data_IF_079026265878
#
_entry.id   IF_079026265878
#
_cell.length_a   1.000
_cell.length_b   1.000
_cell.length_c   1.000
_cell.angle_alpha   90.00
_cell.angle_beta   90.00
_cell.angle_gamma   90.00
#
_symmetry.space_group_name_H-M   'P 1'
#
loop_
_entity.id
_entity.type
_entity.pdbx_description
1 polymer ?
#
# COMPACT_ATOMS: atom_id res chain seq x y z
N UNK A 1 11.93 43.16 -20.73
CA UNK A 1 10.67 42.50 -20.55
C UNK A 1 9.29 43.48 -20.26
N UNK A 2 8.82 43.49 -21.43
CA UNK A 2 7.17 44.47 -20.79
C UNK A 2 6.31 44.04 -19.07
N UNK A 3 6.01 45.02 -18.08
CA UNK A 3 5.14 44.05 -17.00
C UNK A 3 3.85 43.19 -17.61
N UNK A 4 3.11 43.65 -18.50
CA UNK A 4 2.04 42.71 -18.67
C UNK A 4 2.72 41.35 -19.17
N UNK A 5 3.69 41.38 -19.46
CA UNK A 5 4.22 39.83 -19.85
C UNK A 5 4.94 39.12 -18.59
N UNK A 6 4.94 39.50 -17.94
CA UNK A 6 5.85 39.13 -16.55
C UNK A 6 4.76 38.15 -16.30
N UNK A 7 3.82 39.01 -15.98
CA UNK A 7 2.21 38.83 -15.02
C UNK A 7 1.97 37.42 -16.03
N UNK A 8 1.63 37.69 -17.19
CA UNK A 8 1.00 36.63 -18.14
C UNK A 8 2.29 35.22 -17.66
N UNK A 9 3.43 35.33 -18.12
CA UNK A 9 4.36 34.17 -17.77
C UNK A 9 3.73 33.45 -16.22
N UNK A 10 3.98 34.33 -14.96
CA UNK A 10 3.50 34.27 -13.71
C UNK A 10 2.75 33.34 -13.74
N UNK A 11 0.87 33.86 -14.42
CA UNK A 11 -0.06 33.26 -14.19
C UNK A 11 0.40 31.63 -15.14
N UNK A 12 1.07 31.68 -16.25
CA UNK A 12 1.24 30.12 -16.67
C UNK A 12 2.14 29.26 -16.24
N UNK A 13 2.97 29.78 -15.18
CA UNK A 13 4.22 29.23 -14.65
C UNK A 13 2.98 28.63 -13.15
N UNK A 14 1.85 29.15 -12.83
CA UNK A 14 1.18 28.78 -11.71
C UNK A 14 0.18 27.77 -11.84
N UNK A 15 -0.78 28.09 -13.39
CA UNK A 15 -1.42 26.90 -13.93
C UNK A 15 -0.63 25.67 -14.26
N UNK A 16 0.60 25.59 -14.62
CA UNK A 16 0.81 24.25 -14.83
C UNK A 16 1.66 23.53 -13.64
N UNK A 17 2.11 24.73 -12.40
CA UNK A 17 2.63 23.72 -11.46
C UNK A 17 1.83 22.80 -10.32
N UNK A 18 0.47 23.90 -10.66
CA UNK A 18 -1.31 23.56 -10.50
C UNK A 18 -1.33 21.86 -10.77
N UNK A 19 -1.48 21.77 -12.29
CA UNK A 19 -1.92 20.85 -12.95
C UNK A 19 -0.94 19.52 -12.73
N UNK A 20 0.64 20.14 -13.20
CA UNK A 20 1.43 18.97 -12.27
C UNK A 20 1.17 18.43 -10.95
N UNK A 21 1.12 19.29 -9.93
CA UNK A 21 0.32 18.97 -8.63
C UNK A 21 -0.76 17.45 -8.04
N UNK A 22 -1.80 18.56 -9.17
CA UNK A 22 -2.51 17.60 -9.11
C UNK A 22 -2.38 16.08 -9.67
N UNK A 23 -1.82 15.83 -11.30
CA UNK A 23 -1.22 14.88 -11.24
C UNK A 23 -0.53 13.75 -10.58
N UNK A 24 0.52 14.72 -9.91
CA UNK A 24 1.47 14.10 -9.46
C UNK A 24 0.66 13.08 -7.78
N UNK A 25 -0.14 13.74 -7.34
CA UNK A 25 -1.31 13.47 -5.85
C UNK A 25 -1.94 11.60 -6.20
N UNK A 26 -2.38 11.66 -7.70
CA UNK A 26 -2.69 10.25 -8.60
C UNK A 26 -1.80 9.59 -8.50
N UNK A 27 -0.49 9.58 -9.24
CA UNK A 27 0.53 9.00 -9.35
C UNK A 27 0.89 8.45 -7.93
N UNK A 28 1.40 9.38 -7.05
CA UNK A 28 1.82 8.71 -6.17
C UNK A 28 0.72 8.34 -5.21
N UNK A 29 -0.71 8.07 -5.17
CA UNK A 29 -1.55 7.58 -4.47
C UNK A 29 -1.44 5.85 -4.91
N UNK A 30 -0.98 6.09 -6.85
CA UNK A 30 -1.77 4.92 -7.04
C UNK A 30 -0.13 3.72 -7.09
N UNK A 31 1.31 4.80 -6.89
CA UNK A 31 2.64 3.46 -6.44
C UNK A 31 2.36 3.35 -4.69
N UNK A 32 2.17 4.45 -4.33
CA UNK A 32 1.87 3.23 -2.73
C UNK A 32 1.10 2.58 -3.18
N UNK A 33 0.07 2.47 -3.13
CA UNK A 33 -1.39 1.52 -3.26
C UNK A 33 -0.53 0.08 -3.91
N UNK A 34 -0.02 0.18 -5.07
CA UNK A 34 1.04 -1.26 -5.83
C UNK A 34 1.74 -1.15 -4.72
N UNK A 35 2.61 -0.74 -4.08
CA UNK A 35 3.63 -1.05 -3.25
C UNK A 35 3.01 -1.78 -2.08
N UNK A 36 1.91 -1.41 -1.45
CA UNK A 36 1.66 -2.44 -0.22
C UNK A 36 0.88 -3.95 -1.14
N UNK A 37 0.61 -4.16 -2.54
CA UNK A 37 0.36 -5.29 -3.11
C UNK A 37 1.09 -6.20 -3.37
N UNK A 38 2.59 -5.77 -4.27
CA UNK A 38 3.84 -6.10 -4.24
C UNK A 38 4.68 -6.77 -3.01
N UNK A 39 4.63 -6.15 -2.03
CA UNK A 39 5.50 -6.90 -0.87
C UNK A 39 4.78 -8.54 -0.80
N UNK A 40 3.22 -8.63 -0.52
CA UNK A 40 2.57 -10.26 -0.63
C UNK A 40 2.70 -11.02 -1.12
N UNK A 41 2.65 -10.17 -2.75
CA UNK A 41 2.34 -10.59 -4.31
C UNK A 41 3.86 -11.42 -4.68
N UNK A 42 4.97 -10.72 -4.23
CA UNK A 42 6.30 -11.61 -4.32
C UNK A 42 6.60 -12.22 -3.76
N UNK A 43 5.55 -13.20 -2.34
CA UNK A 43 5.76 -14.21 -2.00
C UNK A 43 5.00 -15.29 -2.71
N UNK A 44 5.21 -16.19 -2.62
CA UNK A 44 4.60 -17.59 -3.83
C UNK A 44 4.04 -17.95 -2.82
N UNK A 45 2.76 -18.35 -3.42
CA UNK A 45 1.05 -18.68 -2.15
C UNK A 45 0.87 -17.83 -1.16
N UNK A 46 1.38 -16.85 -0.45
CA UNK A 46 1.00 -15.38 0.38
C UNK A 46 -0.21 -15.05 0.09
N UNK A 47 -0.54 -14.81 -1.93
CA UNK A 47 -2.06 -14.31 -1.94
C UNK A 47 -2.93 -15.14 -1.26
N UNK A 48 -3.16 -16.24 -1.60
CA UNK A 48 -3.67 -17.25 -1.30
C UNK A 48 -4.27 -17.55 0.00
N UNK A 49 -2.93 -17.51 1.02
CA UNK A 49 -2.63 -17.62 2.07
C UNK A 49 -3.65 -16.41 3.30
N UNK A 50 -3.66 -15.34 2.57
CA UNK A 50 -3.91 -13.72 3.15
C UNK A 50 -5.39 -14.44 2.68
N UNK A 51 -5.82 -14.84 1.56
CA UNK A 51 -7.49 -14.75 0.85
C UNK A 51 -7.84 -15.88 2.12
N UNK A 52 -7.80 -16.85 2.31
CA UNK A 52 -7.66 -17.90 3.25
C UNK A 52 -8.03 -17.28 4.91
N UNK A 53 -7.16 -16.70 5.13
CA UNK A 53 -6.99 -15.49 6.50
C UNK A 53 -7.98 -15.44 6.82
N UNK A 54 -8.64 -14.17 5.06
CA UNK A 54 -9.73 -13.34 5.29
C UNK A 54 -10.99 -14.29 5.66
N UNK A 55 -11.44 -15.69 5.56
CA UNK A 55 -11.95 -16.37 6.00
C UNK A 55 -11.75 -16.92 7.40
N UNK A 56 -10.90 -16.68 8.00
CA UNK A 56 -10.32 -17.16 9.58
C UNK A 56 -9.68 -18.64 9.35
N UNK A 57 -9.13 -18.72 8.31
CA UNK A 57 -8.18 -20.12 7.62
C UNK A 57 -6.75 -19.76 8.06
N UNK A 58 -6.00 -19.52 8.65
CA UNK A 58 -4.56 -19.14 8.64
C UNK A 58 -3.61 -20.19 8.11
N UNK A 59 -4.53 -21.30 7.77
CA UNK A 59 -3.54 -22.57 7.07
C UNK A 59 -2.28 -21.85 5.96
N UNK A 60 -0.89 -22.30 5.65
CA UNK A 60 -0.32 -21.21 4.62
C UNK A 60 0.23 -20.46 4.60
N UNK A 61 -0.58 -19.58 5.79
CA UNK A 61 0.46 -18.73 6.36
C UNK A 61 1.89 -18.71 6.91
N UNK A 62 3.15 -19.20 5.62
CA UNK A 62 4.09 -19.74 6.33
C UNK A 62 5.14 -18.20 6.59
N UNK A 63 6.41 -18.85 7.13
CA UNK A 63 7.15 -18.05 7.55
C UNK A 63 7.45 -16.39 6.56
N UNK A 64 7.77 -16.72 5.44
CA UNK A 64 8.10 -15.97 4.28
C UNK A 64 6.85 -14.96 4.25
N UNK A 65 6.03 -15.65 4.02
CA UNK A 65 4.76 -14.58 3.92
C UNK A 65 4.00 -13.94 5.29
N UNK A 66 4.79 -14.19 6.50
CA UNK A 66 4.78 -13.43 7.56
C UNK A 66 5.51 -12.49 7.97
N UNK A 67 6.49 -12.98 7.34
CA UNK A 67 7.63 -11.73 7.43
C UNK A 67 7.17 -10.78 6.55
N UNK A 68 6.70 -10.54 5.08
CA UNK A 68 5.70 -9.82 4.31
C UNK A 68 4.89 -8.78 4.73
N UNK A 69 3.91 -9.81 5.66
CA UNK A 69 2.56 -9.05 6.15
C UNK A 69 3.30 -8.51 6.97
N UNK A 70 3.99 -8.72 8.47
CA UNK A 70 4.23 -8.25 9.27
C UNK A 70 5.16 -6.68 8.58
N UNK A 71 5.33 -6.54 7.42
CA UNK A 71 6.25 -5.84 7.04
C UNK A 71 5.24 -4.41 6.08
N UNK A 72 4.15 -5.08 6.50
CA UNK A 72 3.04 -3.84 5.93
C UNK A 72 3.00 -2.85 6.93
N UNK A 73 2.72 -1.89 6.77
CA UNK A 73 1.92 -0.35 7.25
C UNK A 73 0.77 -0.47 7.17
N UNK A 74 0.37 0.22 8.28
CA UNK A 74 -1.40 0.04 8.60
C UNK A 74 -2.22 0.92 7.39
N UNK A 75 -1.65 1.68 6.75
CA UNK A 75 -2.21 2.50 5.70
C UNK A 75 -2.78 1.42 4.46
N UNK A 76 -1.56 0.44 4.34
CA UNK A 76 -1.51 -0.43 3.41
C UNK A 76 -3.23 -1.99 3.88
N UNK A 77 -3.51 -2.11 5.27
CA UNK A 77 -4.08 -2.80 5.31
C UNK A 77 -5.70 -2.69 4.88
N UNK A 78 -5.99 -1.72 4.43
CA UNK A 78 -7.62 -1.59 3.96
C UNK A 78 -6.98 -1.07 2.23
N UNK A 79 -6.24 -1.58 1.77
CA UNK A 79 -6.33 -2.03 0.44
C UNK A 79 -5.91 -3.49 0.19
N UNK A 80 -4.95 -4.16 1.18
CA UNK A 80 -4.89 -6.09 1.16
C UNK A 80 -6.31 -6.32 1.56
N UNK A 81 -6.91 -5.74 2.84
CA UNK A 81 -8.20 -6.47 3.36
C UNK A 81 -9.46 -5.33 2.32
N UNK A 82 -10.02 -4.95 1.72
CA UNK A 82 -10.87 -4.16 1.49
C UNK A 82 -12.10 -4.24 1.97
N UNK A 83 -12.25 -5.58 2.45
CA UNK A 83 -13.95 -6.76 3.15
C UNK A 83 -13.41 -5.49 4.52
N UNK A 84 -12.68 -6.06 5.20
CA UNK A 84 -12.96 -5.96 6.62
C UNK A 84 -11.04 -5.27 7.32
N UNK A 85 -10.74 -4.07 7.54
CA UNK A 85 -9.49 -3.89 7.93
C UNK A 85 -9.32 -4.59 9.47
N UNK A 86 -10.21 -4.93 10.34
CA UNK A 86 -9.74 -5.50 11.28
C UNK A 86 -9.47 -6.64 11.00
N UNK A 87 -10.24 -7.70 9.93
CA UNK A 87 -8.87 -8.80 9.91
C UNK A 87 -7.69 -8.61 9.12
N UNK A 88 -7.36 -7.92 8.56
CA UNK A 88 -5.79 -7.29 8.25
C UNK A 88 -5.06 -7.22 9.96
N UNK A 89 -5.79 -6.75 10.63
CA UNK A 89 -5.40 -6.52 11.87
C UNK A 89 -5.17 -8.08 12.89
N UNK A 90 -6.41 -8.58 12.87
CA UNK A 90 -6.10 -10.29 13.32
C UNK A 90 -5.17 -11.37 12.12
N UNK A 91 -5.01 -11.12 11.17
CA UNK A 91 -3.89 -11.95 10.45
C UNK A 91 -2.22 -11.72 10.52
N UNK A 92 -2.04 -9.89 11.00
CA UNK A 92 -0.73 -9.71 11.17
C UNK A 92 -0.77 -10.31 12.67
N UNK A 93 -1.21 -9.74 13.79
CA UNK A 93 -1.23 -11.01 15.12
C UNK A 93 -1.35 -12.10 14.65
N UNK A 94 -1.89 -13.01 13.79
CA UNK A 94 -1.95 -14.51 13.70
C UNK A 94 -0.30 -14.97 13.60
N UNK A 95 0.48 -13.87 12.60
CA UNK A 95 1.82 -13.73 11.73
C UNK A 95 3.00 -13.80 12.32
N UNK A 96 2.27 -12.62 13.72
CA UNK A 96 3.24 -12.30 15.15
C UNK A 96 3.78 -13.80 16.00
N UNK A 97 2.54 -14.22 16.00
CA UNK A 97 2.79 -15.82 16.73
C UNK A 97 3.75 -16.48 15.87
N UNK A 98 3.27 -16.51 14.40
CA UNK A 98 4.23 -17.88 13.56
C UNK A 98 5.55 -17.29 13.71
N UNK A 99 5.77 -15.82 13.75
CA UNK A 99 7.13 -15.56 13.34
C UNK A 99 8.15 -15.97 14.75
N UNK A 100 7.33 -15.69 16.18
CA UNK A 100 7.64 -15.56 17.77
C UNK A 100 8.05 -17.57 18.10
N UNK A 101 7.22 -18.36 16.91
CA UNK A 101 7.35 -19.65 17.10
C UNK A 101 8.72 -20.50 16.26
N UNK A 102 9.71 -20.04 15.63
CA UNK A 102 10.30 -20.60 14.56
C UNK A 102 11.51 -19.68 14.90
N UNK A 103 11.65 -19.02 15.71
CA UNK A 103 12.99 -18.56 16.60
C UNK A 103 13.83 -19.28 18.36
#
# INVERSE_FOLDING_TARGET
MKPKQINAILFILTMIMALVCYHQSEAKSFIGRLKCVLVVRNVEGCVDAIKKATKGDYNGLDKECCVAISGITNDCLPIIFPESPAIGLLVKAACARILDYGN
#
